data_IF_748514658994
#
_entry.id   IF_748514658994
#
_cell.length_a   1.000
_cell.length_b   1.000
_cell.length_c   1.000
_cell.angle_alpha   90.00
_cell.angle_beta   90.00
_cell.angle_gamma   90.00
#
_symmetry.space_group_name_H-M   'P 1'
#
loop_
_entity.id
_entity.type
_entity.pdbx_description
1 polymer ?
#
# COMPACT_ATOMS: atom_id res chain seq x y z
N UNK A 1 -0.84 28.57 33.13
CA UNK A 1 -2.08 30.10 32.77
C UNK A 1 -1.25 31.29 32.62
N UNK A 2 -0.11 31.23 32.70
CA UNK A 2 0.68 32.60 31.84
C UNK A 2 1.67 32.28 30.62
N UNK A 3 1.63 33.49 29.98
CA UNK A 3 2.29 32.84 28.57
C UNK A 3 1.34 32.88 27.09
N UNK A 4 0.06 33.77 27.45
CA UNK A 4 -0.45 33.81 26.29
C UNK A 4 -0.22 35.88 25.84
N UNK A 5 0.68 36.22 26.79
CA UNK A 5 1.29 37.24 26.53
C UNK A 5 1.20 38.10 25.73
N UNK A 6 1.16 37.27 24.33
CA UNK A 6 2.07 37.43 22.91
C UNK A 6 1.10 38.25 22.44
N UNK A 7 -0.45 37.66 22.97
CA UNK A 7 -1.60 37.52 21.59
C UNK A 7 -2.75 39.01 21.90
N UNK A 8 -2.49 40.37 22.69
CA UNK A 8 -3.23 41.48 22.75
C UNK A 8 -2.91 42.52 21.73
N UNK A 9 -1.64 42.76 21.99
CA UNK A 9 -1.07 44.08 21.33
C UNK A 9 -0.50 43.64 19.70
N UNK A 10 -0.60 42.26 19.04
CA UNK A 10 -0.17 41.84 17.72
C UNK A 10 -1.75 42.22 17.02
N UNK A 11 -2.99 41.66 17.64
CA UNK A 11 -3.71 41.55 17.04
C UNK A 11 -4.61 42.90 16.42
N UNK A 12 -4.20 44.07 16.62
CA UNK A 12 -4.14 46.12 15.76
C UNK A 12 -2.90 46.07 15.42
N UNK A 13 -2.37 45.31 14.90
CA UNK A 13 -1.01 45.40 13.72
C UNK A 13 -1.21 44.72 12.79
N UNK A 14 -0.49 45.32 11.85
CA UNK A 14 0.05 44.39 10.49
C UNK A 14 1.32 42.97 11.07
N UNK A 15 0.67 42.25 10.64
CA UNK A 15 1.41 40.81 10.82
C UNK A 15 2.05 40.43 9.72
N UNK A 16 3.93 40.53 9.49
CA UNK A 16 4.89 39.60 8.49
C UNK A 16 5.18 38.30 8.82
N UNK A 17 4.96 37.15 8.37
CA UNK A 17 4.83 36.09 9.17
C UNK A 17 6.14 35.58 7.64
N UNK A 18 6.89 35.42 8.23
CA UNK A 18 8.09 34.82 7.66
C UNK A 18 8.21 33.09 7.53
N UNK A 19 8.30 32.24 6.28
CA UNK A 19 8.47 30.75 6.55
C UNK A 19 8.86 30.32 4.99
N UNK A 20 9.61 29.24 5.49
CA UNK A 20 10.10 28.37 4.65
C UNK A 20 8.94 27.23 4.15
N UNK A 21 7.91 26.90 4.65
CA UNK A 21 6.66 25.86 4.70
C UNK A 21 6.49 26.28 3.00
N UNK A 22 6.44 25.78 1.83
CA UNK A 22 5.67 25.39 0.60
C UNK A 22 4.54 25.12 0.79
N UNK A 23 4.33 23.96 2.19
CA UNK A 23 2.97 23.82 2.50
C UNK A 23 2.13 24.66 3.18
N UNK A 24 2.71 25.22 4.19
CA UNK A 24 1.73 26.20 4.30
C UNK A 24 1.05 27.22 3.56
N UNK A 25 2.06 28.10 3.17
CA UNK A 25 1.75 28.53 1.60
C UNK A 25 1.03 28.27 0.90
N UNK A 26 1.07 26.99 0.54
CA UNK A 26 -0.11 26.64 -0.48
C UNK A 26 -1.51 26.69 -0.35
N UNK A 27 -1.05 25.96 1.74
CA UNK A 27 -2.67 26.17 1.80
C UNK A 27 -3.57 26.84 2.31
N UNK A 28 -2.38 27.87 2.88
CA UNK A 28 -3.12 29.09 3.34
C UNK A 28 -3.67 30.31 2.38
N UNK A 29 -3.12 29.86 1.36
CA UNK A 29 -3.15 31.48 0.51
C UNK A 29 -3.88 30.30 -1.06
N UNK A 30 -3.01 29.77 -1.68
CA UNK A 30 -3.19 29.10 -3.01
C UNK A 30 -4.34 28.14 -3.32
N UNK A 31 -4.39 27.09 -2.68
CA UNK A 31 -5.74 26.33 -2.46
C UNK A 31 -6.97 26.65 -1.01
N UNK A 32 -6.53 27.92 -0.50
CA UNK A 32 -7.42 27.98 0.46
C UNK A 32 -8.72 27.62 0.42
N UNK A 33 -9.06 28.58 -1.03
CA UNK A 33 -10.65 28.84 -1.31
C UNK A 33 -11.32 27.25 -1.76
N UNK A 34 -10.28 26.67 -2.35
CA UNK A 34 -10.58 25.13 -3.41
C UNK A 34 -10.80 24.30 -1.92
N UNK A 35 -10.11 24.32 -0.73
CA UNK A 35 -10.26 23.43 0.62
C UNK A 35 -11.41 23.39 1.30
N UNK A 36 -11.82 25.36 1.48
CA UNK A 36 -13.07 25.65 1.87
C UNK A 36 -14.17 25.27 1.09
N UNK A 37 -14.01 25.55 0.01
CA UNK A 37 -15.30 24.80 -1.03
C UNK A 37 -15.96 23.42 -0.78
N UNK A 38 -14.62 22.10 -0.81
CA UNK A 38 -14.92 21.55 -0.28
C UNK A 38 -15.13 20.73 0.90
N UNK A 39 -14.69 21.65 1.75
CA UNK A 39 -15.56 21.23 3.43
C UNK A 39 -14.22 20.40 3.68
N UNK A 40 -13.06 20.86 3.48
CA UNK A 40 -11.68 20.09 4.15
C UNK A 40 -12.10 18.84 4.03
N UNK A 41 -12.91 18.17 3.27
CA UNK A 41 -13.29 16.76 3.62
C UNK A 41 -11.92 15.92 2.96
N UNK A 42 -11.18 15.10 4.23
CA UNK A 42 -9.97 14.11 3.81
C UNK A 42 -8.99 14.57 3.13
N UNK A 43 -9.14 15.95 3.94
CA UNK A 43 -7.60 16.83 3.79
C UNK A 43 -6.78 16.53 5.20
N UNK A 44 -5.38 16.14 4.53
CA UNK A 44 -5.03 15.88 5.69
C UNK A 44 -4.22 16.99 6.41
N UNK A 45 -4.21 17.12 8.25
CA UNK A 45 -3.87 18.25 8.89
C UNK A 45 -5.43 19.09 8.67
N UNK A 46 -6.58 18.70 8.36
CA UNK A 46 -7.77 19.38 7.98
C UNK A 46 -8.20 20.48 9.64
N UNK A 47 -7.95 20.03 10.93
CA UNK A 47 -8.32 20.73 11.84
C UNK A 47 -7.48 21.87 12.37
N UNK A 48 -5.86 21.60 12.08
CA UNK A 48 -5.20 22.50 12.19
C UNK A 48 -4.96 23.36 11.02
N UNK A 49 -5.38 23.05 9.49
CA UNK A 49 -5.46 24.18 8.56
C UNK A 49 -7.02 25.01 9.52
N UNK A 50 -7.98 24.72 9.70
CA UNK A 50 -8.89 25.21 10.09
C UNK A 50 -8.46 26.32 10.85
N UNK A 51 -8.54 25.98 11.92
CA UNK A 51 -7.42 26.50 13.46
C UNK A 51 -6.67 27.92 12.76
N UNK A 52 -5.95 27.42 12.06
CA UNK A 52 -5.17 28.53 11.43
C UNK A 52 -6.10 29.39 11.12
N UNK A 53 -6.65 29.56 10.13
CA UNK A 53 -7.57 30.09 8.95
C UNK A 53 -8.67 30.73 10.15
N UNK A 54 -8.82 30.52 11.13
CA UNK A 54 -9.81 31.02 12.01
C UNK A 54 -9.26 32.06 12.71
N UNK A 55 -8.19 31.53 13.28
CA UNK A 55 -7.19 32.81 13.91
C UNK A 55 -6.69 33.91 12.90
N UNK A 56 -6.23 33.62 11.69
CA UNK A 56 -6.19 34.31 10.80
C UNK A 56 -7.13 35.61 10.51
N UNK A 57 -8.35 35.00 10.46
CA UNK A 57 -9.70 36.07 10.45
C UNK A 57 -10.27 36.34 11.33
N UNK A 58 -9.57 35.74 12.65
CA UNK A 58 -9.74 36.81 14.02
C UNK A 58 -9.08 38.45 14.42
N UNK A 59 -8.22 38.32 13.06
CA UNK A 59 -6.90 39.83 13.20
C UNK A 59 -8.19 40.99 12.53
N UNK A 60 -7.89 41.67 13.38
CA UNK A 60 -8.80 42.95 12.72
C UNK A 60 -7.77 43.60 11.60
N UNK A 61 -6.21 43.36 11.48
CA UNK A 61 -5.30 43.83 10.64
C UNK A 61 -4.72 42.81 9.76
N UNK A 62 -4.28 43.64 8.33
CA UNK A 62 -3.66 42.48 7.43
C UNK A 62 -2.45 41.50 8.03
N UNK A 63 -2.84 40.41 7.63
CA UNK A 63 -1.44 39.30 7.65
C UNK A 63 -0.80 38.78 6.21
N UNK A 64 0.44 39.31 6.10
CA UNK A 64 0.92 39.23 4.96
C UNK A 64 2.23 38.07 5.60
N UNK A 65 1.86 36.75 4.67
CA UNK A 65 2.61 35.19 4.57
C UNK A 65 3.78 35.59 3.48
N UNK A 66 5.17 35.47 3.86
CA UNK A 66 6.21 35.06 2.65
C UNK A 66 6.43 33.82 2.93
N UNK A 67 7.12 33.41 1.71
CA UNK A 67 7.96 32.65 1.44
C UNK A 67 9.58 32.76 1.79
N UNK A 68 10.14 31.75 2.09
CA UNK A 68 11.55 32.45 2.29
C UNK A 68 12.28 31.22 1.83
N UNK A 69 13.28 31.37 1.43
CA UNK A 69 14.84 30.38 1.32
C UNK A 69 14.75 29.28 2.52
N UNK A 70 15.01 28.57 2.51
CA UNK A 70 15.38 27.60 3.96
C UNK A 70 16.75 27.36 3.99
N UNK A 71 17.89 27.14 5.03
CA UNK A 71 18.92 27.42 5.42
C UNK A 71 20.13 28.56 4.43
N UNK A 72 19.12 29.43 3.86
CA UNK A 72 20.08 31.26 3.39
C UNK A 72 20.15 32.16 4.28
N UNK A 73 20.37 31.79 5.38
CA UNK A 73 20.94 32.66 6.19
C UNK A 73 19.93 33.59 6.82
N UNK A 74 18.44 33.51 6.75
CA UNK A 74 17.20 34.13 6.90
C UNK A 74 17.68 33.78 8.88
N UNK A 75 17.98 35.05 9.34
CA UNK A 75 18.06 34.76 11.18
C UNK A 75 16.75 34.44 11.68
N UNK A 76 15.79 34.75 11.65
CA UNK A 76 14.15 34.96 12.29
C UNK A 76 13.91 33.42 11.20
N UNK A 77 14.09 33.00 10.39
CA UNK A 77 13.53 31.32 10.16
C UNK A 77 14.91 30.49 10.71
N UNK A 78 16.06 30.61 10.56
CA UNK A 78 17.19 29.39 10.96
C UNK A 78 16.70 29.65 12.61
N UNK A 79 16.56 30.91 13.54
CA UNK A 79 15.99 30.46 15.06
C UNK A 79 14.49 30.20 15.05
N UNK A 80 13.75 29.77 14.16
CA UNK A 80 12.61 29.13 14.40
C UNK A 80 12.85 27.72 14.19
N UNK A 81 13.61 27.36 12.99
CA UNK A 81 14.01 25.86 13.05
C UNK A 81 14.84 25.08 14.04
N UNK A 82 15.53 26.18 14.96
CA UNK A 82 16.35 25.64 16.44
C UNK A 82 14.96 25.86 17.37
N UNK A 83 14.17 26.56 17.43
CA UNK A 83 13.20 26.68 18.16
C UNK A 83 12.35 25.26 17.98
N UNK A 84 12.27 24.68 16.69
CA UNK A 84 11.40 23.73 16.55
C UNK A 84 12.02 22.20 17.03
N UNK A 85 13.35 22.04 16.46
CA UNK A 85 13.98 21.34 17.14
C UNK A 85 14.35 20.97 18.53
N UNK A 86 14.08 21.98 18.98
CA UNK A 86 14.07 21.83 20.66
C UNK A 86 12.48 21.43 20.98
N UNK A 87 11.50 21.94 20.33
CA UNK A 87 10.24 21.67 20.57
C UNK A 87 9.72 19.92 20.43
N UNK A 88 10.53 19.83 19.60
CA UNK A 88 10.46 18.33 19.02
C UNK A 88 10.90 16.99 19.62
N UNK A 89 12.56 17.46 20.65
CA UNK A 89 12.95 16.97 21.54
C UNK A 89 12.38 16.82 22.88
N UNK A 90 11.59 17.52 23.28
CA UNK A 90 10.72 17.40 24.45
C UNK A 90 10.32 15.87 25.25
N UNK A 91 10.42 15.72 26.12
CA UNK A 91 10.17 14.12 26.61
C UNK A 91 8.55 14.48 26.98
N UNK A 92 8.04 15.80 26.86
CA UNK A 92 6.26 16.12 26.83
C UNK A 92 5.98 16.69 26.09
N UNK A 93 4.93 16.30 25.40
CA UNK A 93 4.35 17.00 24.11
C UNK A 93 2.94 17.88 24.60
N UNK A 94 2.44 19.00 24.65
CA UNK A 94 1.50 19.31 24.72
C UNK A 94 0.16 19.15 24.00
N UNK A 95 -0.14 18.45 24.18
CA UNK A 95 -1.84 18.01 22.79
C UNK A 95 -2.07 19.29 22.25
N UNK A 96 -2.32 19.40 21.00
CA UNK A 96 -3.21 19.85 20.28
C UNK A 96 -4.65 20.17 20.30
N UNK A 97 -5.20 21.04 20.92
CA UNK A 97 -6.91 21.51 21.22
C UNK A 97 -7.00 22.48 20.41
N UNK A 98 -7.83 22.13 19.24
CA UNK A 98 -8.42 22.93 17.91
C UNK A 98 -9.17 24.29 18.67
N UNK A 99 -9.05 25.52 18.96
CA UNK A 99 -10.06 26.26 19.16
C UNK A 99 -11.43 26.67 18.14
N UNK A 100 -12.12 26.51 18.53
CA UNK A 100 -13.61 26.37 17.75
C UNK A 100 -14.48 27.44 17.81
N UNK A 101 -13.98 28.61 17.01
CA UNK A 101 -15.37 29.88 16.47
C UNK A 101 -16.39 29.38 15.51
N UNK A 102 -17.32 29.07 15.28
CA UNK A 102 -18.21 28.72 14.62
C UNK A 102 -18.26 29.61 13.49
N UNK A 103 -17.90 30.68 14.04
CA UNK A 103 -18.59 31.82 13.08
C UNK A 103 -18.00 32.64 12.34
N UNK A 104 -16.36 31.56 12.62
CA UNK A 104 -15.11 32.29 11.24
C UNK A 104 -14.63 30.82 10.50
N UNK A 105 -14.90 29.48 10.68
CA UNK A 105 -14.92 28.31 9.78
C UNK A 105 -16.16 28.14 9.26
N UNK A 106 -15.89 27.17 8.22
CA UNK A 106 -16.53 26.35 7.18
C UNK A 106 -17.13 25.12 7.95
N UNK A 107 -18.03 25.00 8.15
CA UNK A 107 -18.86 23.98 8.63
C UNK A 107 -18.75 22.50 7.59
N UNK A 108 -18.78 22.56 6.10
CA UNK A 108 -18.98 21.64 5.51
C UNK A 108 -18.65 22.41 3.84
N UNK A 109 -18.92 20.99 2.75
CA UNK A 109 -18.15 21.30 1.62
C UNK A 109 -19.82 22.28 0.97
N UNK A 110 -19.40 23.30 0.12
CA UNK A 110 -20.83 23.93 -0.49
C UNK A 110 -21.36 22.86 -1.64
N UNK A 111 -22.61 23.04 -1.69
CA UNK A 111 -23.37 22.26 -2.25
C UNK A 111 -23.01 21.79 -4.25
N UNK A 112 -22.53 23.36 -4.30
CA UNK A 112 -22.08 23.71 -5.78
C UNK A 112 -21.20 22.95 -6.30
N UNK A 113 -20.18 22.70 -5.14
CA UNK A 113 -18.47 22.30 -5.31
C UNK A 113 -18.79 20.78 -5.23
N UNK A 114 -19.63 20.27 -4.82
CA UNK A 114 -19.86 18.65 -4.59
C UNK A 114 -19.69 17.68 -5.15
N UNK A 115 -18.55 16.98 -5.77
CA UNK A 115 -18.67 15.86 -6.88
C UNK A 115 -19.12 14.79 -6.24
N UNK A 116 -19.63 13.95 -6.97
CA UNK A 116 -19.96 11.70 -6.18
C UNK A 116 -18.75 11.87 -5.54
N UNK A 117 -17.43 12.10 -6.02
CA UNK A 117 -15.80 11.32 -5.63
C UNK A 117 -15.71 12.18 -4.19
N UNK A 118 -16.39 13.48 -3.77
CA UNK A 118 -16.39 13.89 -2.66
C UNK A 118 -16.84 13.38 -1.88
N UNK A 119 -17.91 13.57 -2.08
CA UNK A 119 -19.67 13.00 -1.31
C UNK A 119 -19.48 11.82 -1.04
N UNK A 120 -18.69 10.45 -1.95
CA UNK A 120 -18.63 8.79 -1.28
C UNK A 120 -17.56 9.17 -0.51
N UNK A 121 -16.27 9.90 -0.77
CA UNK A 121 -15.04 10.51 0.42
C UNK A 121 -15.85 10.81 2.01
N UNK A 122 -16.73 11.63 2.35
CA UNK A 122 -17.01 12.01 3.07
C UNK A 122 -18.00 10.92 4.07
N UNK A 123 -18.52 10.53 3.32
CA UNK A 123 -19.64 9.44 3.64
C UNK A 123 -18.86 7.79 4.03
N UNK A 124 -17.43 7.89 3.71
CA UNK A 124 -16.39 6.47 3.37
C UNK A 124 -16.19 6.92 4.83
N UNK A 125 -15.68 8.58 5.14
CA UNK A 125 -14.41 8.58 6.39
C UNK A 125 -16.08 8.62 7.44
N UNK A 126 -16.88 9.04 7.42
CA UNK A 126 -18.20 8.72 8.79
C UNK A 126 -18.40 7.52 8.36
N UNK A 127 -18.85 6.27 7.60
CA UNK A 127 -18.85 5.23 8.05
C UNK A 127 -17.66 4.82 8.72
N UNK A 128 -16.37 4.65 8.28
CA UNK A 128 -15.53 4.02 8.87
C UNK A 128 -15.16 4.72 10.26
N UNK A 129 -15.40 5.65 10.77
CA UNK A 129 -15.55 5.62 12.01
C UNK A 129 -16.08 4.86 13.40
N UNK A 130 -17.36 4.10 12.32
CA UNK A 130 -17.94 2.70 13.23
C UNK A 130 -17.33 1.17 13.60
N UNK A 131 -16.29 1.68 12.57
CA UNK A 131 -15.58 0.06 12.02
C UNK A 131 -14.01 0.30 12.76
N UNK A 132 -13.68 -0.80 14.03
CA UNK A 132 -12.45 -1.04 13.47
C UNK A 132 -11.76 -1.79 12.32
N UNK A 133 -10.44 -1.67 12.73
CA UNK A 133 -9.78 -2.45 11.42
C UNK A 133 -9.51 -3.76 12.02
N UNK A 134 -9.90 -4.58 11.33
CA UNK A 134 -9.92 -6.44 11.68
C UNK A 134 -8.42 -6.58 12.04
N UNK A 135 -8.50 -7.11 13.24
CA UNK A 135 -7.20 -7.55 13.73
C UNK A 135 -6.49 -8.33 12.82
N UNK A 136 -6.52 -9.57 11.94
CA UNK A 136 -5.85 -10.50 10.90
C UNK A 136 -5.41 -9.85 9.97
N UNK A 137 -6.07 -8.66 9.53
CA UNK A 137 -6.04 -8.04 8.42
C UNK A 137 -4.54 -6.88 8.72
N UNK A 138 -4.47 -6.67 10.14
CA UNK A 138 -3.61 -5.76 10.77
C UNK A 138 -2.27 -6.83 10.64
N UNK A 139 -2.50 -8.12 11.56
CA UNK A 139 -1.29 -8.73 11.31
C UNK A 139 -0.51 -9.06 10.05
N UNK A 140 -1.39 -9.81 9.02
CA UNK A 140 -1.05 -10.00 7.73
C UNK A 140 -0.39 -8.75 6.92
N UNK A 141 -0.78 -7.40 7.28
CA UNK A 141 -0.08 -6.72 6.86
C UNK A 141 1.03 -5.80 7.64
N UNK A 142 1.08 -6.20 8.79
CA UNK A 142 2.76 -6.22 9.76
C UNK A 142 3.45 -7.33 9.05
N UNK A 143 3.15 -8.55 9.14
CA UNK A 143 4.08 -9.55 8.71
C UNK A 143 4.64 -9.21 7.32
N UNK A 144 3.73 -8.75 6.49
CA UNK A 144 4.11 -8.33 4.40
C UNK A 144 5.32 -7.62 4.97
N UNK A 145 4.88 -6.18 5.85
CA UNK A 145 5.77 -5.33 5.92
C UNK A 145 7.75 -5.54 6.55
N UNK A 146 7.30 -6.76 7.66
CA UNK A 146 8.37 -7.52 8.35
C UNK A 146 9.32 -8.59 7.20
N UNK A 147 8.63 -9.22 6.57
CA UNK A 147 9.02 -9.87 5.21
C UNK A 147 9.85 -9.00 4.35
N UNK A 148 9.19 -7.75 4.14
CA UNK A 148 9.86 -6.73 2.88
C UNK A 148 10.83 -6.44 3.72
N UNK A 149 11.11 -6.19 4.91
CA UNK A 149 12.26 -5.52 5.41
C UNK A 149 13.42 -6.84 4.88
N UNK A 150 12.92 -7.77 6.02
CA UNK A 150 13.89 -9.00 5.46
C UNK A 150 14.52 -8.79 4.54
N UNK A 151 13.39 -9.52 3.54
CA UNK A 151 14.20 -9.96 2.13
C UNK A 151 14.73 -8.79 1.48
N UNK A 152 13.87 -7.48 1.22
CA UNK A 152 14.73 -6.77 0.40
C UNK A 152 15.11 -5.03 1.22
N UNK A 153 15.77 -5.04 2.37
CA UNK A 153 15.95 -4.20 3.04
C UNK A 153 15.25 -3.17 2.90
N UNK A 154 14.16 -3.07 2.65
CA UNK A 154 12.68 -1.96 2.50
C UNK A 154 11.61 -1.83 3.10
N UNK A 155 11.12 -0.77 4.19
CA UNK A 155 10.62 -0.54 5.17
C UNK A 155 9.19 -0.26 4.56
N UNK A 156 8.34 -0.92 4.23
CA UNK A 156 6.79 0.11 3.17
C UNK A 156 6.13 0.55 4.51
N UNK A 157 5.71 1.46 5.02
CA UNK A 157 4.35 2.33 5.25
C UNK A 157 2.94 1.19 4.83
N UNK A 158 2.32 0.94 5.80
CA UNK A 158 0.87 0.13 5.34
C UNK A 158 0.25 1.22 3.63
N UNK A 159 0.22 2.49 3.89
CA UNK A 159 -0.45 2.87 2.35
C UNK A 159 0.75 2.07 1.17
N UNK A 160 1.93 2.34 1.37
CA UNK A 160 2.64 1.55 0.17
C UNK A 160 2.34 0.07 -0.05
N UNK A 161 2.44 -0.79 0.85
CA UNK A 161 1.83 -1.97 1.09
C UNK A 161 0.61 -1.95 0.04
N UNK A 162 -0.44 -1.29 0.73
CA UNK A 162 -1.77 -1.40 0.00
C UNK A 162 -1.69 -1.10 -1.54
N UNK A 163 -1.74 -0.05 -1.94
CA UNK A 163 -0.70 0.92 -2.86
C UNK A 163 0.08 -0.43 -4.12
N UNK A 164 0.68 -1.20 -3.72
CA UNK A 164 1.86 -2.28 -4.16
C UNK A 164 0.65 -2.90 -4.53
N UNK A 165 -0.28 -3.56 -3.83
CA UNK A 165 -1.10 -4.98 -4.31
C UNK A 165 -1.88 -4.02 -5.93
N UNK A 166 -1.97 -2.70 -6.08
CA UNK A 166 -2.77 -2.28 -7.63
C UNK A 166 -1.23 -2.18 -8.19
N UNK A 167 -0.14 -3.05 -8.79
CA UNK A 167 0.77 -2.24 -9.45
C UNK A 167 0.57 -3.18 -10.66
N UNK A 168 0.90 -2.34 -11.86
CA UNK A 168 0.66 -2.67 -12.99
C UNK A 168 0.72 -3.51 -13.77
N UNK A 169 2.58 -4.60 -13.04
CA UNK A 169 2.25 -5.81 -13.50
C UNK A 169 1.74 -6.63 -13.18
N UNK A 170 0.73 -6.78 -12.20
CA UNK A 170 0.25 -7.46 -11.55
C UNK A 170 -1.42 -7.68 -12.32
N UNK A 171 -1.78 -8.92 -12.56
CA UNK A 171 -3.02 -9.80 -13.22
C UNK A 171 -4.31 -8.94 -12.61
N UNK A 172 -5.33 -8.02 -12.49
CA UNK A 172 -6.29 -7.57 -12.47
C UNK A 172 -7.16 -8.67 -11.26
N UNK A 173 -7.33 -9.98 -11.61
CA UNK A 173 -7.66 -10.79 -10.96
C UNK A 173 -6.78 -11.12 -9.90
N UNK A 174 -5.70 -11.28 -9.74
CA UNK A 174 -4.86 -11.40 -8.67
C UNK A 174 -4.59 -10.43 -7.85
N UNK A 175 -4.98 -9.31 -8.04
CA UNK A 175 -5.26 -7.83 -7.06
C UNK A 175 -5.97 -8.42 -6.22
N UNK A 176 -7.56 -8.36 -6.60
CA UNK A 176 -8.31 -8.96 -5.58
C UNK A 176 -8.12 -10.36 -4.82
N UNK A 177 -7.41 -11.26 -5.75
CA UNK A 177 -6.47 -12.48 -4.56
C UNK A 177 -6.08 -11.86 -3.43
N UNK A 178 -4.65 -11.19 -3.75
CA UNK A 178 -3.80 -10.70 -2.64
C UNK A 178 -4.61 -10.11 -1.57
N UNK A 179 -5.53 -9.07 -1.75
CA UNK A 179 -6.38 -8.30 -0.96
C UNK A 179 -7.26 -9.05 -0.70
N UNK A 180 -7.71 -10.78 -0.69
CA UNK A 180 -8.69 -10.92 -0.11
C UNK A 180 -7.73 -12.03 0.84
N UNK A 181 -6.48 -12.31 0.01
CA UNK A 181 -5.41 -12.91 1.45
C UNK A 181 -4.98 -12.34 2.42
N UNK A 182 -5.12 -10.66 2.22
CA UNK A 182 -4.10 -9.71 3.16
C UNK A 182 -5.36 -9.45 3.95
N UNK A 183 -6.75 -9.56 3.99
CA UNK A 183 -7.88 -9.74 4.76
C UNK A 183 -8.16 -11.13 5.45
N UNK A 184 -7.53 -11.90 5.15
CA UNK A 184 -8.04 -12.96 6.18
C UNK A 184 -9.31 -13.64 4.94
N UNK A 185 -9.84 -13.19 3.68
CA UNK A 185 -11.05 -12.78 3.68
C UNK A 185 -11.41 -14.19 3.08
N UNK A 186 -11.02 -15.56 2.49
CA UNK A 186 -11.31 -16.62 2.30
C UNK A 186 -11.65 -17.62 3.02
N UNK A 187 -12.55 -18.74 3.18
CA UNK A 187 -13.10 -19.86 3.53
C UNK A 187 -12.10 -20.38 3.72
N UNK A 188 -10.98 -20.16 4.93
CA UNK A 188 -9.96 -21.66 4.82
C UNK A 188 -9.22 -21.55 6.52
N UNK A 189 -8.79 -22.71 6.63
CA UNK A 189 -8.33 -22.95 7.99
C UNK A 189 -9.62 -22.76 8.93
N UNK A 190 -8.96 -22.01 10.03
CA UNK A 190 -10.30 -21.78 11.27
C UNK A 190 -11.45 -20.63 10.63
N UNK A 191 -11.24 -20.30 10.02
CA UNK A 191 -12.91 -19.65 9.15
C UNK A 191 -14.06 -20.68 8.86
N UNK A 192 -13.58 -21.88 9.15
CA UNK A 192 -14.23 -22.86 9.01
C UNK A 192 -15.15 -23.17 10.24
N UNK A 193 -14.71 -22.51 11.36
CA UNK A 193 -14.88 -23.14 12.63
C UNK A 193 -15.53 -21.96 13.65
N UNK A 194 -16.97 -21.82 12.73
CA UNK A 194 -17.33 -20.50 12.68
C UNK A 194 -18.83 -20.89 13.56
N UNK A 195 -19.17 -20.57 14.80
CA UNK A 195 -20.37 -21.54 15.44
C UNK A 195 -21.79 -21.72 14.93
N UNK A 196 -22.06 -20.87 13.29
CA UNK A 196 -23.24 -20.88 12.50
C UNK A 196 -23.29 -22.12 11.67
N UNK A 197 -21.87 -22.68 11.47
CA UNK A 197 -21.73 -23.07 10.32
C UNK A 197 -22.08 -25.01 10.58
N UNK A 198 -22.68 -25.53 9.66
CA UNK A 198 -22.97 -27.66 9.53
C UNK A 198 -21.82 -28.05 9.97
N UNK A 199 -21.42 -29.06 10.62
CA UNK A 199 -20.39 -29.74 10.72
C UNK A 199 -19.68 -30.72 9.38
N UNK A 200 -20.68 -30.73 8.57
CA UNK A 200 -19.90 -30.88 7.10
C UNK A 200 -19.16 -29.78 6.62
N UNK A 201 -18.88 -28.59 6.92
CA UNK A 201 -18.56 -27.10 6.28
C UNK A 201 -17.30 -27.26 7.35
N UNK A 202 -17.53 -27.74 8.75
CA UNK A 202 -16.02 -27.49 9.97
C UNK A 202 -15.40 -28.71 9.60
N UNK A 203 -15.29 -29.71 8.51
CA UNK A 203 -14.33 -30.74 8.70
C UNK A 203 -13.47 -29.89 7.76
N UNK A 204 -13.91 -29.11 6.58
CA UNK A 204 -12.79 -28.49 5.45
C UNK A 204 -12.01 -27.79 6.63
N UNK A 205 -11.86 -27.36 7.75
CA UNK A 205 -10.69 -26.79 8.54
C UNK A 205 -9.45 -27.46 8.12
N UNK A 206 -9.52 -29.21 7.86
CA UNK A 206 -8.08 -29.60 7.98
C UNK A 206 -7.46 -30.11 6.87
N UNK A 207 -6.47 -30.13 6.54
CA UNK A 207 -6.24 -30.80 5.39
C UNK A 207 -6.16 -32.33 4.96
N UNK A 208 -6.35 -33.03 4.13
CA UNK A 208 -6.61 -34.72 3.92
C UNK A 208 -5.13 -34.88 3.91
N UNK A 209 -4.04 -34.41 3.22
CA UNK A 209 -3.43 -34.68 2.87
C UNK A 209 -2.05 -34.68 4.02
N UNK A 210 -1.82 -34.12 4.99
CA UNK A 210 -1.09 -33.61 6.21
C UNK A 210 -1.08 -33.97 7.39
N UNK A 211 -2.09 -34.96 7.49
CA UNK A 211 -2.14 -35.15 8.76
C UNK A 211 -3.18 -34.54 10.04
N UNK A 212 -4.05 -33.78 9.27
CA UNK A 212 -4.90 -32.93 10.35
C UNK A 212 -4.34 -31.55 9.90
N UNK A 213 -3.27 -31.37 10.11
CA UNK A 213 -2.91 -29.74 9.68
C UNK A 213 -3.48 -28.87 9.51
N UNK A 214 -4.28 -27.70 9.76
CA UNK A 214 -4.70 -26.43 9.45
C UNK A 214 -4.38 -26.08 7.99
N UNK A 215 -5.67 -26.51 7.20
CA UNK A 215 -5.78 -26.25 5.69
C UNK A 215 -5.75 -24.61 5.88
N UNK A 216 -4.54 -23.54 6.43
CA UNK A 216 -4.53 -22.53 6.43
C UNK A 216 -3.67 -21.83 5.38
N UNK A 217 -4.25 -20.28 4.88
CA UNK A 217 -3.08 -19.81 3.67
C UNK A 217 -1.84 -20.41 3.90
N UNK A 218 -1.51 -20.23 4.69
CA UNK A 218 0.35 -20.09 4.78
C UNK A 218 0.45 -21.77 4.40
N UNK A 219 -0.57 -22.87 5.31
CA UNK A 219 -0.26 -24.21 4.82
C UNK A 219 -0.60 -24.76 3.53
N UNK A 220 -1.68 -23.61 2.56
CA UNK A 220 -2.09 -24.16 1.28
C UNK A 220 -0.77 -23.58 0.25
N UNK A 221 0.04 -22.65 0.75
CA UNK A 221 0.63 -21.77 -0.06
C UNK A 221 2.54 -22.38 0.15
N UNK A 222 2.31 -22.67 1.39
CA UNK A 222 3.93 -22.62 1.97
C UNK A 222 4.15 -24.36 2.36
N UNK A 223 3.50 -25.21 3.50
CA UNK A 223 3.77 -26.22 3.72
C UNK A 223 2.61 -27.56 2.99
N UNK A 224 1.96 -27.07 2.46
CA UNK A 224 1.16 -28.33 1.84
C UNK A 224 2.00 -29.42 1.12
N UNK A 225 1.60 -30.86 1.21
CA UNK A 225 2.17 -32.19 1.50
C UNK A 225 1.05 -32.21 -0.26
N UNK A 226 -0.04 -31.56 -0.54
CA UNK A 226 -0.57 -32.28 -1.79
C UNK A 226 0.11 -32.00 -2.75
N UNK A 227 0.23 -32.81 -3.81
CA UNK A 227 0.85 -32.58 -5.07
C UNK A 227 0.26 -31.44 -5.77
N UNK A 228 1.39 -30.41 -6.62
CA UNK A 228 1.10 -29.35 -7.17
C UNK A 228 1.76 -28.13 -6.89
N UNK A 229 1.54 -27.96 -5.18
CA UNK A 229 2.58 -26.58 -4.20
C UNK A 229 4.08 -26.54 -4.72
N UNK A 230 4.58 -28.13 -4.03
CA UNK A 230 5.98 -27.81 -4.46
C UNK A 230 6.45 -27.88 -5.62
N UNK A 231 6.03 -28.64 -7.09
CA UNK A 231 6.30 -28.84 -8.20
C UNK A 231 6.56 -27.26 -8.32
N UNK A 232 5.41 -26.14 -8.54
CA UNK A 232 5.19 -25.23 -8.68
C UNK A 232 6.18 -24.32 -8.14
N UNK A 233 6.43 -24.35 -6.89
CA UNK A 233 7.74 -23.84 -5.87
C UNK A 233 9.35 -23.79 -6.46
N UNK A 234 9.18 -25.06 -7.17
CA UNK A 234 10.38 -25.55 -7.97
C UNK A 234 10.62 -24.99 -9.31
N UNK A 235 9.67 -24.62 -9.59
CA UNK A 235 9.75 -24.17 -10.93
C UNK A 235 10.01 -22.70 -10.72
N UNK A 236 9.14 -22.24 -9.95
CA UNK A 236 9.15 -20.14 -9.44
C UNK A 236 10.66 -20.35 -9.42
N UNK A 237 11.82 -21.04 -8.21
CA UNK A 237 13.32 -21.01 -7.98
C UNK A 237 13.85 -21.41 -8.93
N UNK A 238 13.49 -22.27 -9.90
CA UNK A 238 14.80 -22.25 -11.40
C UNK A 238 14.62 -21.20 -11.81
N UNK A 239 13.06 -20.34 -12.24
CA UNK A 239 13.43 -19.37 -12.66
C UNK A 239 13.93 -17.88 -11.86
N UNK A 240 14.10 -17.83 -11.28
CA UNK A 240 14.21 -16.77 -10.64
C UNK A 240 16.06 -16.52 -10.28
N UNK A 241 16.17 -18.05 -10.30
CA UNK A 241 17.73 -18.23 -10.36
C UNK A 241 18.73 -18.10 -11.18
N UNK A 242 17.94 -18.67 -12.30
CA UNK A 242 17.84 -18.53 -13.72
C UNK A 242 18.53 -16.44 -14.22
N UNK A 243 17.56 -15.88 -13.53
CA UNK A 243 17.44 -14.27 -13.55
C UNK A 243 18.59 -13.60 -12.47
N UNK A 244 19.72 -14.64 -11.49
CA UNK A 244 20.36 -14.07 -10.33
C UNK A 244 19.68 -13.46 -9.51
N UNK A 245 18.01 -13.51 -9.10
CA UNK A 245 17.17 -13.23 -7.93
C UNK A 245 17.29 -14.87 -7.06
N UNK A 246 18.15 -14.46 -5.91
CA UNK A 246 18.19 -15.66 -4.85
C UNK A 246 17.34 -16.02 -4.30
N UNK A 247 17.06 -17.19 -3.72
CA UNK A 247 15.48 -17.87 -3.36
C UNK A 247 15.79 -17.74 -2.02
N UNK A 248 14.29 -16.95 -1.21
CA UNK A 248 14.46 -16.68 0.06
C UNK A 248 13.56 -17.97 0.19
N UNK A 249 13.65 -18.36 1.82
CA UNK A 249 12.46 -19.40 2.12
C UNK A 249 11.56 -19.04 2.22
N UNK A 250 9.94 -19.68 2.09
CA UNK A 250 8.50 -19.25 1.65
C UNK A 250 8.38 -18.89 3.12
N UNK A 251 7.38 -17.82 3.25
CA UNK A 251 6.85 -17.86 4.54
C UNK A 251 5.58 -16.72 3.96
N UNK A 252 4.35 -16.91 4.26
CA UNK A 252 2.98 -16.26 3.90
C UNK A 252 2.85 -14.80 4.11
N UNK A 253 4.18 -13.81 5.02
CA UNK A 253 4.66 -12.64 5.36
C UNK A 253 5.14 -12.58 3.35
N UNK A 254 6.13 -13.21 3.15
CA UNK A 254 6.79 -12.64 1.59
C UNK A 254 6.13 -12.88 0.62
N UNK A 255 4.68 -13.72 0.33
CA UNK A 255 4.31 -13.74 -0.40
C UNK A 255 3.25 -13.19 -0.62
N UNK A 256 2.82 -12.12 0.64
CA UNK A 256 1.77 -11.22 0.83
C UNK A 256 2.64 -9.58 0.21
N UNK A 257 3.83 -10.10 0.53
CA UNK A 257 5.14 -9.02 0.02
C UNK A 257 5.61 -9.03 -1.57
N UNK A 258 5.06 -9.80 -2.27
CA UNK A 258 5.10 -10.19 -3.43
C UNK A 258 5.49 -9.28 -4.53
N UNK A 259 4.45 -8.36 -3.90
CA UNK A 259 4.21 -6.59 -4.67
C UNK A 259 5.48 -5.75 -4.19
N UNK A 260 6.16 -6.07 -3.31
CA UNK A 260 7.12 -4.66 -3.18
C UNK A 260 8.41 -5.19 -3.28
N UNK A 261 8.65 -5.98 -4.07
CA UNK A 261 10.22 -6.38 -4.59
C UNK A 261 11.39 -4.73 -5.19
N UNK A 262 12.75 -5.04 -4.16
CA UNK A 262 13.53 -3.92 -4.01
C UNK A 262 14.90 -4.09 -4.03
N UNK A 263 15.43 -4.74 -5.60
CA UNK A 263 16.79 -5.10 -5.36
C UNK A 263 18.01 -4.11 -6.22
N UNK A 264 18.96 -3.98 -5.63
CA UNK A 264 20.13 -3.35 -5.90
C UNK A 264 20.66 -3.90 -6.16
N UNK A 265 21.51 -3.60 -7.50
CA UNK A 265 22.96 -3.92 -7.61
C UNK A 265 23.91 -3.28 -7.01
N UNK A 266 25.40 -3.99 -7.10
CA UNK A 266 26.27 -3.58 -6.16
C UNK A 266 26.85 -2.21 -6.26
N UNK A 267 26.25 -1.63 -6.96
CA UNK A 267 26.47 0.11 -7.44
C UNK A 267 25.38 0.92 -6.77
N UNK A 268 24.41 -0.11 -5.87
CA UNK A 268 22.80 0.68 -5.38
C UNK A 268 21.74 0.88 -5.93
N UNK A 269 22.04 1.03 -7.39
CA UNK A 269 21.29 1.38 -8.15
C UNK A 269 19.81 0.24 -8.26
N UNK A 270 18.91 0.55 -8.55
CA UNK A 270 17.67 -0.55 -8.55
C UNK A 270 17.50 -1.27 -9.86
N UNK A 271 17.48 -2.37 -9.67
CA UNK A 271 16.72 -3.86 -11.19
C UNK A 271 15.91 -3.77 -11.44
N UNK A 272 14.62 -2.80 -11.74
CA UNK A 272 13.52 -2.80 -12.24
C UNK A 272 13.22 -4.25 -13.20
N UNK A 273 14.31 -4.61 -13.78
CA UNK A 273 13.95 -6.17 -14.61
C UNK A 273 13.17 -7.16 -13.75
N UNK A 274 14.35 -7.35 -12.56
CA UNK A 274 14.23 -8.19 -11.73
C UNK A 274 13.31 -8.02 -10.51
N UNK A 275 12.70 -6.70 -10.51
CA UNK A 275 11.58 -6.35 -9.72
C UNK A 275 9.96 -6.72 -10.44
N UNK A 276 9.84 -6.41 -11.33
CA UNK A 276 9.33 -6.93 -12.89
C UNK A 276 9.10 -8.28 -12.76
N UNK A 277 9.95 -9.02 -13.16
CA UNK A 277 10.02 -10.53 -13.09
C UNK A 277 9.47 -11.33 -11.84
N UNK A 278 10.01 -10.52 -10.53
CA UNK A 278 9.56 -11.16 -9.36
C UNK A 278 8.37 -10.88 -9.14
N UNK A 279 7.88 -9.70 -9.16
CA UNK A 279 6.25 -9.69 -8.91
C UNK A 279 5.31 -10.77 -9.88
N UNK A 280 5.57 -10.84 -11.18
CA UNK A 280 4.93 -11.41 -12.27
C UNK A 280 5.02 -13.07 -11.66
N UNK A 281 6.41 -13.57 -11.56
CA UNK A 281 6.73 -14.94 -11.23
C UNK A 281 5.82 -15.00 -9.75
N UNK A 282 6.20 -14.79 -8.81
CA UNK A 282 5.10 -15.01 -7.72
C UNK A 282 4.22 -15.02 -7.47
N UNK A 283 3.78 -14.12 -8.41
CA UNK A 283 1.98 -13.42 -8.07
C UNK A 283 1.26 -14.68 -8.76
N UNK A 284 1.56 -15.04 -10.32
CA UNK A 284 1.54 -15.91 -11.00
C UNK A 284 1.55 -17.68 -10.34
N UNK A 285 2.65 -17.80 -9.57
CA UNK A 285 2.84 -19.11 -8.50
C UNK A 285 1.56 -19.01 -8.02
N UNK A 286 1.79 -18.21 -7.15
CA UNK A 286 0.64 -17.57 -5.72
C UNK A 286 -0.73 -18.60 -6.29
N UNK A 287 -1.59 -17.60 -7.21
CA UNK A 287 -2.55 -17.71 -8.10
C UNK A 287 -2.69 -19.27 -8.72
N UNK A 288 -1.91 -19.80 -9.29
CA UNK A 288 -1.80 -21.40 -9.60
C UNK A 288 -2.18 -22.35 -8.62
N UNK A 289 -1.32 -22.43 -7.83
CA UNK A 289 -1.69 -22.76 -6.40
C UNK A 289 -2.80 -22.97 -5.97
N UNK A 290 -3.28 -21.53 -5.23
CA UNK A 290 -4.77 -21.39 -5.16
C UNK A 290 -5.81 -22.38 -6.01
N UNK A 291 -5.74 -21.64 -7.33
CA UNK A 291 -6.76 -21.79 -7.83
C UNK A 291 -6.66 -23.72 -8.18
N UNK A 292 -5.79 -24.08 -8.14
CA UNK A 292 -5.37 -25.99 -8.06
C UNK A 292 -5.96 -26.41 -7.09
N UNK A 293 -5.91 -25.53 -5.16
CA UNK A 293 -6.14 -25.92 -4.65
C UNK A 293 -8.11 -25.34 -4.19
N UNK A 294 -8.26 -24.71 -4.96
CA UNK A 294 -9.90 -24.86 -4.73
C UNK A 294 -10.22 -25.80 -5.79
N UNK A 295 -9.70 -25.83 -7.19
CA UNK A 295 -10.56 -26.94 -7.83
C UNK A 295 -10.56 -28.17 -7.52
N UNK A 296 -9.36 -28.68 -6.76
CA UNK A 296 -9.05 -30.13 -5.96
C UNK A 296 -10.22 -30.22 -4.85
N UNK A 297 -9.62 -29.29 -3.79
CA UNK A 297 -10.38 -29.59 -2.81
C UNK A 297 -12.10 -29.42 -2.71
N UNK A 298 -12.83 -28.73 -3.76
CA UNK A 298 -13.96 -28.18 -3.83
C UNK A 298 -14.76 -28.95 -5.08
N UNK A 299 -14.08 -29.29 -6.13
CA UNK A 299 -14.91 -29.84 -7.40
C UNK A 299 -14.51 -30.79 -7.53
N UNK A 300 -13.03 -31.52 -6.76
CA UNK A 300 -12.53 -32.96 -7.16
C UNK A 300 -12.83 -34.11 -6.01
N UNK A 301 -13.50 -33.52 -5.24
CA UNK A 301 -13.63 -34.11 -4.29
C UNK A 301 -12.62 -34.28 -3.28
N UNK A 302 -11.87 -33.85 -3.36
CA UNK A 302 -10.16 -33.65 -2.82
C UNK A 302 -9.41 -34.96 -3.67
N UNK A 303 -9.30 -35.24 -4.89
CA UNK A 303 -8.26 -35.75 -5.79
C UNK A 303 -7.23 -34.97 -6.44
N UNK A 304 -5.99 -35.14 -6.07
CA UNK A 304 -5.04 -33.98 -6.81
C UNK A 304 -4.80 -33.97 -7.64
N UNK A 305 -3.93 -33.24 -8.74
CA UNK A 305 -3.82 -32.92 -10.04
C UNK A 305 -2.45 -33.61 -10.28
N UNK A 306 -2.22 -34.63 -11.25
CA UNK A 306 -1.11 -34.85 -11.96
C UNK A 306 -0.01 -33.65 -12.21
N UNK A 307 1.24 -34.13 -11.52
CA UNK A 307 2.42 -33.07 -11.83
C UNK A 307 2.77 -32.63 -12.73
N UNK A 308 2.64 -33.24 -13.96
CA UNK A 308 2.97 -32.64 -15.17
C UNK A 308 1.58 -31.76 -15.76
N UNK A 309 0.69 -31.98 -15.35
CA UNK A 309 -0.46 -30.94 -15.14
C UNK A 309 -0.33 -29.87 -14.44
N UNK A 310 0.03 -30.06 -13.41
CA UNK A 310 0.37 -28.68 -12.45
C UNK A 310 1.24 -27.94 -13.06
N UNK A 311 2.49 -28.61 -13.53
CA UNK A 311 3.23 -27.87 -13.97
C UNK A 311 3.41 -27.41 -15.46
N UNK A 312 2.52 -27.84 -16.53
CA UNK A 312 2.08 -27.49 -17.53
C UNK A 312 1.46 -26.12 -17.66
N UNK A 313 0.40 -26.50 -16.19
CA UNK A 313 -0.55 -24.82 -16.14
C UNK A 313 0.42 -23.86 -15.78
N UNK A 314 1.42 -24.11 -14.87
CA UNK A 314 2.18 -23.08 -14.28
C UNK A 314 2.88 -22.27 -15.87
N UNK A 315 3.23 -23.20 -16.38
CA UNK A 315 4.20 -22.95 -17.23
C UNK A 315 3.26 -21.73 -18.71
N UNK A 316 2.28 -22.37 -19.08
CA UNK A 316 1.00 -21.94 -19.73
C UNK A 316 0.77 -20.35 -18.90
N UNK A 317 0.93 -20.22 -17.60
CA UNK A 317 0.24 -18.81 -17.37
C UNK A 317 2.15 -17.76 -17.43
N UNK A 318 3.05 -18.35 -17.14
CA UNK A 318 3.88 -17.56 -17.16
C UNK A 318 4.46 -17.42 -19.18
N UNK A 319 4.36 -18.50 -19.87
CA UNK A 319 4.17 -17.82 -21.20
C UNK A 319 3.08 -17.12 -21.62
N UNK A 320 1.84 -17.23 -21.26
CA UNK A 320 0.65 -16.24 -21.83
C UNK A 320 0.96 -15.00 -21.43
N UNK A 321 1.65 -14.67 -20.09
CA UNK A 321 2.62 -13.37 -19.54
C UNK A 321 3.54 -12.90 -20.30
N UNK A 322 4.32 -13.81 -20.41
CA UNK A 322 5.57 -13.63 -21.46
C UNK A 322 4.72 -12.75 -22.95
N UNK A 323 4.30 -13.49 -23.72
CA UNK A 323 3.36 -12.81 -24.88
C UNK A 323 2.93 -11.98 -24.70
N UNK A 324 1.98 -11.38 -23.45
CA UNK A 324 1.18 -10.84 -23.60
C UNK A 324 2.78 -9.21 -22.96
N UNK A 325 3.48 -9.49 -22.51
CA UNK A 325 4.42 -8.25 -22.14
C UNK A 325 4.98 -7.66 -23.47
N UNK A 326 5.28 -8.98 -24.90
CA UNK A 326 5.66 -8.82 -26.00
C UNK A 326 4.95 -7.70 -26.91
N UNK A 327 3.67 -8.89 -27.31
CA UNK A 327 1.93 -7.66 -27.90
C UNK A 327 2.02 -6.67 -27.46
N UNK A 328 2.38 -6.24 -25.94
CA UNK A 328 1.85 -5.06 -25.50
C UNK A 328 3.42 -3.80 -25.84
N UNK A 329 4.25 -4.67 -26.27
CA UNK A 329 5.34 -3.60 -26.94
C UNK A 329 4.95 -2.95 -28.81
N UNK A 330 3.75 -3.66 -28.89
CA UNK A 330 3.29 -2.60 -30.61
C UNK A 330 2.84 -1.36 -30.25
N UNK A 331 3.64 -0.14 -31.45
CA UNK A 331 3.18 0.82 -31.70
C UNK A 331 1.88 1.37 -31.56
N UNK A 332 1.16 0.50 -31.96
CA UNK A 332 -0.76 0.46 -32.14
C UNK A 332 -1.48 1.00 -30.90
N UNK A 333 -0.57 0.52 -29.66
CA UNK A 333 -0.96 1.13 -28.04
C UNK A 333 -0.37 2.45 -27.86
N UNK A 334 0.43 3.34 -28.76
CA UNK A 334 0.80 4.34 -28.70
C UNK A 334 1.15 4.64 -27.16
N UNK A 335 0.53 5.26 -26.23
CA UNK A 335 1.36 6.18 -24.84
C UNK A 335 0.84 4.73 -24.22
N UNK A 336 0.29 3.60 -24.53
CA UNK A 336 0.46 2.65 -23.11
C UNK A 336 0.95 1.70 -23.67
N UNK A 337 2.30 1.66 -24.98
CA UNK A 337 2.97 0.58 -25.41
C UNK A 337 4.13 0.27 -24.79
N UNK A 338 4.60 -0.80 -23.71
CA UNK A 338 5.69 -1.38 -23.19
C UNK A 338 7.35 -1.05 -24.13
N UNK A 339 7.95 -0.35 -23.32
CA UNK A 339 9.23 -0.56 -24.14
C UNK A 339 9.54 -1.65 -24.68
N UNK A 340 10.40 -1.56 -25.55
CA UNK A 340 11.01 -3.39 -25.84
C UNK A 340 12.07 -3.66 -24.67
N UNK A 341 13.02 -2.96 -24.14
CA UNK A 341 13.97 -2.67 -23.31
C UNK A 341 13.65 -2.76 -21.70
N UNK A 342 12.18 -2.84 -21.95
CA UNK A 342 11.59 -3.22 -20.15
C UNK A 342 11.60 -4.56 -20.62
N UNK A 343 10.65 -4.72 -21.39
CA UNK A 343 10.40 -6.48 -21.58
C UNK A 343 11.81 -7.53 -21.61
N UNK A 344 12.65 -6.95 -22.49
CA UNK A 344 14.29 -7.65 -22.50
C UNK A 344 14.82 -7.61 -21.22
N UNK A 345 14.22 -6.47 -20.13
CA UNK A 345 15.46 -6.32 -18.55
C UNK A 345 14.50 -7.67 -18.27
N UNK A 346 13.30 -7.75 -17.83
CA UNK A 346 12.62 -8.41 -17.60
C UNK A 346 12.55 -9.53 -17.84
N UNK A 347 12.90 -10.17 -19.11
CA UNK A 347 12.76 -11.64 -19.72
C UNK A 347 14.27 -12.74 -20.04
N UNK A 348 15.24 -11.59 -20.25
CA UNK A 348 16.51 -12.13 -20.62
C UNK A 348 17.06 -12.74 -19.20
N UNK A 349 17.60 -14.27 -19.24
CA UNK A 349 18.33 -14.61 -19.14
C UNK A 349 17.25 -15.89 -18.15
N UNK A 350 16.30 -16.21 -18.99
CA UNK A 350 15.39 -16.52 -18.50
C UNK A 350 14.33 -17.74 -18.85
N UNK A 351 14.80 -17.40 -20.89
CA UNK A 351 14.02 -18.36 -21.95
C UNK A 351 14.93 -19.24 -22.24
N UNK A 352 14.28 -20.72 -22.57
CA UNK A 352 14.95 -21.84 -22.83
C UNK A 352 15.64 -21.25 -24.58
N UNK A 353 16.71 -22.14 -24.23
CA UNK A 353 17.74 -21.65 -25.49
C UNK A 353 17.74 -20.32 -26.03
N UNK A 354 18.14 -19.25 -24.69
CA UNK A 354 18.71 -18.03 -25.03
C UNK A 354 20.06 -17.88 -24.76
N UNK A 355 20.54 -17.71 -26.63
CA UNK A 355 21.73 -17.88 -27.10
C UNK A 355 22.99 -16.66 -26.69
#
# INVERSE_FOLDING_TARGET
MKDRTINRDLKNKNLQDETDSKYVINVLIKSRQCLENEGYIGTPNAELIQDTIMHLRERETETFLQWVEGHSGHQGNERADKLANEGANKTSQRPFTPEMNPKLRVTGARLQEMTQKLAYKAIRIKKMRKFSQCRRTIEHVEYAKAAAEDTFTDQPTSARFWNSLRHKDIAWNMRYTLWMMTHDAYMVGTNWLRPNYKQEFQERVYCKYCQGEIDSLDHILTECRSPGQKEIWRKTKQLLERKGIEWRALMLGLLLASCLPVFKSEKGKREAGKEQLYRIVMTISIQTIWSLRVRHVVENNNAPFPADVVVKTWLKAINDRLEMDVLMTNRSFRKKALKHSTVKSTWTGTLKDEA
#
